data_IF_683754961852
#
_entry.id   IF_683754961852
#
_cell.length_a   1.000
_cell.length_b   1.000
_cell.length_c   1.000
_cell.angle_alpha   90.00
_cell.angle_beta   90.00
_cell.angle_gamma   90.00
#
_symmetry.space_group_name_H-M   'P 1'
#
loop_
_entity.id
_entity.type
_entity.pdbx_description
1 polymer ?
#
# COMPACT_ATOMS: atom_id res chain seq x y z
N UNK A 1 10.95 0.90 -8.07
CA UNK A 1 10.26 2.03 -7.48
C UNK A 1 9.34 1.42 -6.14
N UNK A 2 8.11 2.66 -5.49
CA UNK A 2 7.14 2.19 -4.43
C UNK A 2 6.41 2.30 -5.01
N UNK A 3 4.84 1.69 -4.97
CA UNK A 3 3.68 1.42 -5.77
C UNK A 3 2.71 1.42 -4.48
N UNK A 4 2.30 2.82 -4.31
CA UNK A 4 0.96 2.99 -3.59
C UNK A 4 -0.55 2.44 -4.23
N UNK A 5 -1.46 1.64 -3.35
CA UNK A 5 -2.98 1.06 -4.11
C UNK A 5 -3.34 1.13 -2.80
N UNK A 6 -4.71 0.93 -3.55
CA UNK A 6 -5.95 -0.05 -2.65
C UNK A 6 -6.78 -0.70 -2.70
N UNK A 7 -7.66 -1.33 -1.77
CA UNK A 7 -8.31 -2.51 -2.53
C UNK A 7 -9.60 -1.73 -3.27
N UNK A 8 -9.67 -1.01 -4.17
CA UNK A 8 -10.16 -0.22 -5.17
C UNK A 8 -9.93 -1.04 -6.44
N UNK A 9 -11.60 -0.79 -7.30
CA UNK A 9 -11.69 -1.43 -8.52
C UNK A 9 -11.24 -2.75 -8.41
N UNK A 10 -10.34 -3.06 -9.43
CA UNK A 10 -9.63 -4.28 -9.37
C UNK A 10 -8.20 -4.44 -9.28
N UNK A 11 -7.51 -4.33 -8.24
CA UNK A 11 -6.39 -4.09 -7.65
C UNK A 11 -5.16 -5.39 -8.33
N UNK A 12 -5.85 -6.44 -8.69
CA UNK A 12 -5.42 -7.77 -9.20
C UNK A 12 -5.00 -7.43 -10.43
N UNK A 13 -5.32 -7.01 -11.03
CA UNK A 13 -5.16 -6.62 -12.31
C UNK A 13 -3.50 -6.21 -12.74
N UNK A 14 -3.49 -5.15 -11.14
CA UNK A 14 -2.31 -3.99 -11.97
C UNK A 14 -0.95 -4.85 -11.91
N UNK A 15 -0.34 -6.06 -11.32
CA UNK A 15 0.56 -6.66 -11.35
C UNK A 15 0.69 -6.79 -12.65
N UNK A 16 -0.25 -7.53 -13.49
CA UNK A 16 -0.36 -8.19 -14.66
C UNK A 16 -0.23 -7.22 -16.11
N UNK A 17 -0.85 -5.61 -15.50
CA UNK A 17 -1.11 -4.84 -16.54
C UNK A 17 0.89 -4.47 -16.88
N UNK A 18 1.41 -4.02 -15.57
CA UNK A 18 2.81 -3.76 -15.30
C UNK A 18 4.14 -4.76 -15.85
N UNK A 19 3.54 -5.67 -15.66
CA UNK A 19 4.44 -7.06 -16.04
C UNK A 19 4.04 -6.75 -17.81
N UNK A 20 3.07 -6.98 -18.56
CA UNK A 20 2.81 -6.32 -20.26
C UNK A 20 3.65 -5.04 -20.30
N UNK A 21 3.73 -4.01 -19.77
CA UNK A 21 4.14 -2.98 -20.22
C UNK A 21 6.12 -3.24 -20.10
N UNK A 22 6.62 -4.58 -19.46
CA UNK A 22 7.77 -4.26 -19.44
C UNK A 22 8.19 -4.20 -18.19
N UNK A 23 7.51 -4.18 -16.80
CA UNK A 23 8.06 -3.83 -15.38
C UNK A 23 7.60 -4.48 -14.50
N UNK A 24 7.84 -6.29 -14.59
CA UNK A 24 7.15 -6.91 -13.85
C UNK A 24 7.29 -6.74 -12.16
N UNK A 25 6.50 -6.32 -11.66
CA UNK A 25 6.30 -6.48 -10.14
C UNK A 25 5.89 -7.09 -9.21
N UNK A 26 6.95 -6.37 -8.13
CA UNK A 26 6.48 -7.58 -6.46
C UNK A 26 5.53 -7.14 -5.59
N UNK A 27 4.55 -8.02 -5.32
CA UNK A 27 3.53 -8.02 -4.94
C UNK A 27 3.75 -8.13 -2.90
N UNK A 28 3.32 -7.29 -2.05
CA UNK A 28 3.45 -7.27 -0.93
C UNK A 28 2.20 -8.36 -0.23
N UNK A 29 1.93 -9.37 0.07
CA UNK A 29 0.90 -9.93 0.37
C UNK A 29 0.91 -10.80 1.83
N UNK A 30 0.13 -11.30 2.24
CA UNK A 30 -0.30 -12.23 3.08
C UNK A 30 -0.76 -13.66 2.52
N UNK A 31 -0.30 -14.65 2.57
CA UNK A 31 -1.06 -15.80 2.42
C UNK A 31 -2.60 -16.14 2.49
N UNK A 32 -3.73 -16.29 1.77
CA UNK A 32 -4.76 -16.61 1.66
C UNK A 32 -5.24 -17.90 2.93
N UNK A 33 -6.62 -18.33 3.50
CA UNK A 33 -6.32 -18.67 4.66
C UNK A 33 -6.85 -20.24 3.75
N UNK A 34 -7.54 -19.91 2.35
CA UNK A 34 -8.01 -20.63 1.85
C UNK A 34 -7.19 -21.48 0.66
N UNK A 35 -6.26 -22.48 1.04
CA UNK A 35 -5.02 -22.59 -0.09
C UNK A 35 -5.30 -22.52 -1.89
N UNK A 36 -7.06 -23.03 -2.42
CA UNK A 36 -6.87 -23.36 -3.51
C UNK A 36 -6.91 -21.92 -3.64
N UNK A 37 -7.41 -21.15 -3.77
CA UNK A 37 -7.62 -19.67 -3.96
C UNK A 37 -6.33 -18.74 -3.79
N UNK A 38 -5.66 -19.18 -2.76
CA UNK A 38 -4.58 -18.51 -2.53
C UNK A 38 -3.75 -19.18 -3.75
N UNK A 39 -3.38 -20.20 -4.50
CA UNK A 39 -2.65 -20.80 -5.52
C UNK A 39 -2.85 -20.02 -6.66
N UNK A 40 -4.88 -19.72 -6.54
CA UNK A 40 -5.16 -19.19 -7.95
C UNK A 40 -4.62 -17.59 -7.87
N UNK A 41 -4.68 -17.22 -6.61
CA UNK A 41 -4.38 -15.45 -7.04
C UNK A 41 -2.79 -15.56 -7.32
N UNK A 42 -2.01 -15.82 -6.43
CA UNK A 42 -0.61 -16.17 -6.16
C UNK A 42 -0.20 -16.51 -8.10
N UNK A 43 -0.91 -17.47 -8.39
CA UNK A 43 -0.59 -17.48 -10.24
C UNK A 43 -1.02 -16.34 -11.11
N UNK A 44 -1.91 -15.53 -10.60
CA UNK A 44 -2.54 -14.68 -11.58
C UNK A 44 -1.01 -13.63 -11.26
N UNK A 45 -0.53 -13.23 -9.85
CA UNK A 45 0.40 -12.19 -9.60
C UNK A 45 1.73 -12.49 -10.52
N UNK A 46 2.13 -14.12 -10.37
CA UNK A 46 3.42 -14.18 -10.96
C UNK A 46 3.72 -14.67 -12.72
N UNK A 47 2.13 -14.67 -12.83
CA UNK A 47 2.06 -15.29 -14.44
C UNK A 47 2.99 -14.38 -15.66
N UNK A 48 2.95 -13.68 -15.39
CA UNK A 48 3.79 -12.37 -16.17
C UNK A 48 5.16 -12.07 -15.57
N UNK A 49 5.71 -12.98 -14.95
CA UNK A 49 6.88 -12.70 -14.57
C UNK A 49 6.83 -12.03 -12.89
N UNK A 50 6.10 -11.09 -11.92
CA UNK A 50 5.66 -10.87 -11.28
C UNK A 50 6.09 -11.77 -9.82
N UNK A 51 6.10 -11.13 -8.63
CA UNK A 51 6.22 -12.11 -7.51
C UNK A 51 5.48 -11.43 -6.35
N UNK A 52 5.46 -12.59 -5.34
CA UNK A 52 4.38 -12.45 -4.09
C UNK A 52 5.47 -12.37 -3.09
N UNK A 53 5.88 -11.21 -2.34
CA UNK A 53 6.88 -11.49 -0.79
C UNK A 53 5.88 -11.24 0.09
N UNK A 54 5.57 -12.34 0.53
CA UNK A 54 5.52 -12.85 2.07
C UNK A 54 5.24 -11.72 2.80
N UNK A 55 3.99 -11.52 3.76
CA UNK A 55 4.11 -10.51 5.15
C UNK A 55 4.47 -11.04 6.25
N UNK A 56 5.58 -9.94 7.04
CA UNK A 56 6.37 -10.66 7.68
C UNK A 56 7.84 -11.04 7.60
N UNK A 57 8.52 -10.34 8.33
CA UNK A 57 10.26 -10.51 8.00
C UNK A 57 10.47 -9.79 6.40
N UNK A 58 9.78 -9.26 5.83
CA UNK A 58 9.86 -9.10 4.24
C UNK A 58 10.87 -8.37 4.20
N UNK A 59 11.29 -6.94 5.24
CA UNK A 59 11.66 -5.64 4.49
C UNK A 59 13.01 -5.82 3.75
N UNK A 60 13.78 -7.23 4.04
CA UNK A 60 15.05 -7.81 3.18
C UNK A 60 15.15 -7.95 1.87
N UNK A 61 13.83 -8.91 1.73
CA UNK A 61 13.14 -9.17 0.54
C UNK A 61 12.84 -7.90 -0.49
N UNK A 62 11.64 -7.10 -0.13
CA UNK A 62 11.35 -5.30 -0.23
C UNK A 62 12.61 -4.89 -0.72
N UNK A 63 13.44 -4.53 0.30
CA UNK A 63 14.92 -4.24 -0.41
C UNK A 63 15.69 -4.68 -1.70
N UNK A 64 15.61 -5.93 -1.40
CA UNK A 64 16.56 -6.65 -2.52
C UNK A 64 16.08 -6.55 -3.83
N UNK A 65 14.21 -6.78 -3.88
CA UNK A 65 13.81 -6.33 -5.19
C UNK A 65 13.47 -4.71 -5.81
N UNK A 66 13.37 -3.61 -4.54
CA UNK A 66 13.54 -2.26 -5.32
C UNK A 66 15.51 -2.32 -5.96
N UNK A 67 16.49 -2.72 -4.80
CA UNK A 67 18.07 -2.67 -5.25
C UNK A 67 17.98 -3.24 -7.15
N UNK A 68 17.33 -4.26 -7.36
CA UNK A 68 16.81 -4.83 -8.52
C UNK A 68 16.32 -3.96 -9.41
N UNK A 69 16.32 -3.31 -8.87
CA UNK A 69 14.66 -2.26 -10.50
C UNK A 69 13.42 -2.42 -10.14
N UNK A 70 12.77 -3.64 -8.88
CA UNK A 70 11.58 -3.86 -9.37
C UNK A 70 10.53 -2.64 -8.98
N UNK A 71 9.13 -2.79 -9.52
CA UNK A 71 8.12 -2.31 -8.84
C UNK A 71 7.61 -2.58 -7.79
N UNK A 72 7.82 -2.44 -6.32
CA UNK A 72 6.87 -3.24 -5.02
C UNK A 72 5.54 -2.68 -4.62
N UNK A 73 4.47 -3.25 -5.60
CA UNK A 73 3.28 -2.54 -4.55
C UNK A 73 2.92 -3.23 -3.60
N UNK A 74 2.10 -2.02 -2.95
CA UNK A 74 1.57 -2.03 -1.14
C UNK A 74 0.04 -1.51 -1.18
N UNK A 75 -0.76 -2.21 -0.48
CA UNK A 75 -2.39 -1.58 0.04
C UNK A 75 -2.01 -1.02 1.30
N UNK A 76 -2.41 0.29 1.53
CA UNK A 76 -2.53 0.88 2.37
C UNK A 76 -3.79 1.13 3.33
N UNK A 77 -5.13 0.37 2.57
CA UNK A 77 -6.19 1.41 3.17
C UNK A 77 -6.74 0.05 3.89
N UNK A 78 -5.95 -0.84 4.30
CA UNK A 78 -6.59 -1.97 5.11
C UNK A 78 -6.00 -1.54 7.37
N UNK A 79 -6.88 -2.01 7.56
CA UNK A 79 -6.29 -1.42 9.44
C UNK A 79 -4.74 -2.50 9.73
N UNK A 80 -4.47 -1.88 10.14
CA UNK A 80 -2.91 -2.34 10.49
C UNK A 80 -3.12 -2.78 12.17
N UNK A 81 -2.11 -3.77 12.17
CA UNK A 81 -2.20 -4.25 14.49
C UNK A 81 -1.62 -2.47 14.32
N UNK A 82 -2.09 -2.57 15.86
CA UNK A 82 -1.56 -1.38 16.85
C UNK A 82 -0.23 -1.12 16.74
N UNK A 83 0.54 -1.80 16.90
CA UNK A 83 1.58 -1.82 16.65
C UNK A 83 2.86 -1.75 15.65
N UNK A 84 2.05 -2.25 14.38
CA UNK A 84 2.40 -2.02 12.63
C UNK A 84 2.43 -1.13 12.03
N UNK A 85 1.06 0.11 12.67
CA UNK A 85 1.19 0.83 12.78
C UNK A 85 1.00 2.43 13.32
N UNK A 86 0.25 3.74 12.72
CA UNK A 86 0.23 5.04 13.35
C UNK A 86 -1.11 5.24 13.46
N UNK A 87 -1.36 6.73 13.49
CA UNK A 87 -3.18 6.89 13.65
C UNK A 87 -3.01 7.63 12.34
N UNK A 88 -4.31 7.76 11.59
CA UNK A 88 -4.47 8.47 10.03
C UNK A 88 -5.98 9.05 10.38
N UNK A 89 -6.02 10.25 9.93
CA UNK A 89 -7.18 10.59 9.28
C UNK A 89 -7.84 10.07 7.92
N UNK A 90 -8.95 9.48 7.78
CA UNK A 90 -9.50 8.90 6.73
C UNK A 90 -10.92 9.31 6.75
N UNK A 91 -11.39 9.77 5.99
CA UNK A 91 -12.48 11.16 5.72
C UNK A 91 -13.14 10.93 7.59
N UNK A 92 -12.22 12.13 8.06
CA UNK A 92 -12.68 12.50 9.20
C UNK A 92 -12.81 11.79 10.31
N UNK A 93 -12.27 10.52 10.22
CA UNK A 93 -12.19 9.49 11.28
C UNK A 93 -11.04 9.08 11.41
N UNK A 94 -10.32 8.36 12.47
CA UNK A 94 -9.13 8.17 13.13
C UNK A 94 -9.21 6.71 12.35
N UNK A 95 -8.21 6.01 11.65
CA UNK A 95 -7.97 4.94 11.08
C UNK A 95 -6.77 4.76 11.55
N UNK A 96 -6.42 3.27 12.28
CA UNK A 96 -4.84 2.98 12.47
C UNK A 96 -4.36 2.13 10.76
N UNK A 97 -3.56 3.27 10.50
CA UNK A 97 -2.72 2.68 9.02
C UNK A 97 -1.06 1.90 9.26
N UNK A 98 -0.95 0.88 8.36
CA UNK A 98 0.00 0.35 8.26
C UNK A 98 1.16 1.40 7.75
N UNK A 99 2.44 1.52 8.74
CA UNK A 99 3.37 2.41 8.52
C UNK A 99 4.56 2.29 7.49
N UNK A 100 4.61 0.82 7.33
CA UNK A 100 5.80 0.12 6.40
C UNK A 100 5.87 1.10 4.98
N UNK A 101 5.14 1.78 4.32
CA UNK A 101 5.24 2.21 3.15
C UNK A 101 6.08 3.33 3.65
N UNK A 102 5.89 4.46 4.49
CA UNK A 102 6.17 5.07 4.75
C UNK A 102 7.85 4.83 5.67
N UNK A 103 7.94 3.76 6.36
CA UNK A 103 9.27 3.57 6.84
C UNK A 103 10.18 2.99 5.95
N UNK A 104 9.60 2.27 4.53
CA UNK A 104 10.28 2.01 2.96
C UNK A 104 10.74 2.91 2.65
N UNK A 105 10.21 3.93 2.30
CA UNK A 105 10.09 5.40 1.68
C UNK A 105 11.15 6.11 2.04
N UNK A 106 11.33 6.24 3.47
CA UNK A 106 12.27 7.41 4.06
C UNK A 106 13.48 6.38 4.07
N UNK A 107 14.05 4.89 4.60
CA UNK A 107 14.95 4.36 3.77
C UNK A 107 15.57 4.34 2.85
N UNK A 108 14.85 4.15 2.09
CA UNK A 108 15.61 4.07 0.71
C UNK A 108 15.51 5.30 -0.15
N UNK A 109 14.63 6.22 0.41
CA UNK A 109 15.02 7.77 -0.41
C UNK A 109 14.40 7.61 -1.70
N UNK A 110 13.25 6.84 -1.62
CA UNK A 110 12.77 6.97 -3.45
C UNK A 110 11.16 7.53 -3.08
N UNK A 111 11.01 7.96 -4.21
CA UNK A 111 9.67 8.27 -4.41
C UNK A 111 8.81 7.25 -4.20
N UNK A 112 7.21 7.70 -3.55
CA UNK A 112 6.14 6.31 -3.98
C UNK A 112 5.30 7.53 -5.04
N UNK A 113 4.69 6.30 -6.00
CA UNK A 113 3.97 6.77 -6.88
C UNK A 113 2.38 6.01 -6.72
N UNK A 114 1.76 6.49 -6.90
CA UNK A 114 0.55 6.00 -6.88
C UNK A 114 -0.39 5.45 -8.04
N UNK A 115 -0.57 4.09 -7.68
CA UNK A 115 -1.23 3.63 -9.22
C UNK A 115 -2.50 2.76 -8.41
N UNK A 116 -3.77 2.66 -9.37
CA UNK A 116 -4.97 2.34 -9.17
C UNK A 116 -5.34 1.66 -10.35
N UNK A 117 -6.32 1.05 -10.25
CA UNK A 117 -7.08 0.74 -11.22
C UNK A 117 -8.77 0.51 -11.28
N UNK A 118 -9.80 1.22 -11.76
CA UNK A 118 -11.26 1.35 -12.08
C UNK A 118 -11.73 0.66 -12.99
N UNK A 119 -12.59 0.11 -12.93
CA UNK A 119 -13.50 -0.22 -13.74
C UNK A 119 -14.14 1.07 -14.29
N UNK A 120 -14.10 1.23 -16.01
CA UNK A 120 -14.72 2.72 -16.73
C UNK A 120 -15.44 1.55 -17.69
N UNK A 121 -16.90 1.26 -17.23
CA UNK A 121 -17.84 0.44 -18.22
C UNK A 121 -17.71 -0.81 -18.69
N UNK A 122 -17.27 -1.56 -20.03
CA UNK A 122 -16.52 -2.70 -19.93
C UNK A 122 -14.88 -2.59 -19.72
N UNK A 123 -14.31 -1.55 -19.45
CA UNK A 123 -12.64 -1.78 -19.80
C UNK A 123 -11.80 -1.28 -18.15
N UNK A 124 -10.99 -1.23 -18.20
CA UNK A 124 -10.09 -0.76 -16.76
C UNK A 124 -9.02 0.11 -17.20
N UNK A 125 -9.29 1.51 -16.14
CA UNK A 125 -8.42 2.51 -16.60
C UNK A 125 -7.53 2.56 -15.64
N UNK A 126 -6.22 2.55 -15.81
CA UNK A 126 -5.03 2.51 -14.83
C UNK A 126 -5.18 4.39 -14.42
N UNK A 127 -5.19 4.98 -13.13
CA UNK A 127 -4.85 6.37 -12.76
C UNK A 127 -3.52 6.21 -12.14
N UNK A 128 -2.28 6.35 -12.83
CA UNK A 128 -1.79 6.70 -12.32
C UNK A 128 -1.30 8.54 -11.75
N UNK A 129 -0.87 8.38 -10.25
CA UNK A 129 -0.61 9.79 -10.21
C UNK A 129 0.86 10.19 -9.87
N UNK A 130 0.99 11.53 -9.84
CA UNK A 130 2.33 12.26 -9.55
C UNK A 130 3.27 11.52 -8.49
N UNK A 131 4.18 11.48 -8.74
CA UNK A 131 5.17 11.00 -7.21
C UNK A 131 5.11 11.59 -6.26
N UNK A 132 4.77 11.18 -5.03
CA UNK A 132 4.89 11.79 -3.80
C UNK A 132 6.25 11.62 -3.04
N UNK A 133 6.76 12.84 -3.23
CA UNK A 133 8.39 12.98 -2.60
C UNK A 133 7.82 12.69 -0.62
N UNK A 134 9.16 11.72 -0.24
CA UNK A 134 8.84 11.38 1.20
C UNK A 134 9.49 12.84 1.89
N UNK A 135 8.49 13.47 2.77
CA UNK A 135 8.94 14.74 3.66
C UNK A 135 10.02 14.34 4.68
N UNK A 136 10.51 14.86 5.16
CA UNK A 136 11.85 14.65 6.39
C UNK A 136 11.87 15.95 6.95
N UNK A 137 11.78 16.01 8.18
CA UNK A 137 11.60 16.81 9.17
C UNK A 137 12.84 16.70 10.05
N UNK A 138 13.75 15.39 10.23
CA UNK A 138 15.01 15.07 11.33
C UNK A 138 14.04 14.23 12.18
N UNK A 139 12.82 14.23 12.79
CA UNK A 139 12.43 13.58 13.40
C UNK A 139 11.23 12.13 13.08
N UNK A 140 12.24 11.15 13.29
CA UNK A 140 12.17 9.81 12.36
C UNK A 140 10.64 9.42 12.84
N UNK A 141 9.85 9.74 13.96
CA UNK A 141 8.51 9.61 14.37
C UNK A 141 7.71 10.20 13.40
N UNK A 142 7.94 11.67 13.52
CA UNK A 142 6.70 12.63 13.00
C UNK A 142 6.85 12.49 11.53
N UNK A 143 8.11 12.12 10.84
CA UNK A 143 8.33 11.82 9.52
C UNK A 143 7.01 10.39 8.97
N UNK A 144 7.42 9.45 9.73
CA UNK A 144 6.19 8.38 9.28
C UNK A 144 5.12 8.68 9.65
N UNK A 145 4.58 9.66 10.34
CA UNK A 145 2.98 9.45 10.26
C UNK A 145 2.79 10.69 9.10
N UNK A 146 3.41 11.67 8.83
CA UNK A 146 3.12 12.92 8.01
C UNK A 146 3.29 12.16 6.94
N UNK A 147 4.46 11.19 6.24
CA UNK A 147 4.08 10.59 5.05
C UNK A 147 2.86 9.32 5.12
N UNK A 148 2.74 8.80 5.81
CA UNK A 148 1.44 7.74 5.86
C UNK A 148 0.34 8.84 5.70
N UNK A 149 -0.23 9.69 6.39
CA UNK A 149 -1.19 10.54 6.57
C UNK A 149 -1.63 11.03 4.70
N UNK A 150 -0.12 11.36 4.10
CA UNK A 150 0.01 11.76 2.46
C UNK A 150 -0.45 10.85 2.11
N UNK A 151 -0.21 9.82 1.58
CA UNK A 151 -0.40 8.70 1.08
C UNK A 151 -1.92 7.65 1.67
N UNK A 152 -2.25 8.14 2.75
CA UNK A 152 -3.89 8.11 3.26
C UNK A 152 -4.64 8.79 2.53
N UNK A 153 -4.31 10.47 2.49
CA UNK A 153 -5.14 11.27 1.66
C UNK A 153 -5.19 11.02 0.47
N UNK A 154 -4.08 10.47 -0.40
CA UNK A 154 -4.45 10.39 -1.78
C UNK A 154 -5.23 9.02 -1.88
N UNK A 155 -5.28 8.31 -1.08
CA UNK A 155 -6.52 6.68 -1.05
C UNK A 155 -7.61 7.43 -0.97
N UNK A 156 -7.65 8.22 0.00
CA UNK A 156 -9.13 8.87 0.23
C UNK A 156 -9.51 9.45 -1.02
N UNK A 157 -8.39 10.39 -1.32
CA UNK A 157 -9.29 11.13 -2.72
C UNK A 157 -9.33 9.89 -3.95
N UNK A 158 -8.83 8.52 -3.86
CA UNK A 158 -9.58 8.17 -4.97
C UNK A 158 -10.46 7.47 -4.59
N UNK A 159 -11.11 7.01 -3.52
CA UNK A 159 -11.90 6.63 -3.08
C UNK A 159 -13.39 7.52 -3.07
N UNK A 160 -13.07 9.24 -2.47
CA UNK A 160 -14.07 9.95 -3.25
C UNK A 160 -14.34 10.43 -4.47
N UNK A 161 -13.34 9.76 -5.65
CA UNK A 161 -13.98 10.14 -6.77
C UNK A 161 -14.46 8.79 -7.48
N UNK A 162 -14.29 7.88 -6.83
CA UNK A 162 -14.91 6.44 -7.32
C UNK A 162 -15.53 5.58 -6.54
N UNK A 163 -16.22 5.87 -5.59
CA UNK A 163 -16.48 5.57 -4.00
C UNK A 163 -17.50 4.13 -4.40
N UNK A 164 -17.86 3.87 -5.02
CA UNK A 164 -18.88 2.45 -5.17
C UNK A 164 -17.60 1.05 -5.96
N UNK A 165 -16.71 1.57 -6.01
CA UNK A 165 -15.97 0.41 -6.47
C UNK A 165 -14.66 0.17 -4.89
N UNK A 166 -15.04 1.14 -4.33
CA UNK A 166 -14.31 0.76 -2.96
C UNK A 166 -14.65 -0.42 -2.32
N UNK A 167 -13.60 -1.63 -1.54
CA UNK A 167 -14.34 -2.34 -0.58
C UNK A 167 -14.00 -2.00 0.71
N UNK A 168 -15.86 -1.51 0.75
CA UNK A 168 -16.63 -1.21 1.80
C UNK A 168 -16.31 -2.37 3.13
N UNK A 169 -16.99 -3.39 2.69
CA UNK A 169 -17.05 -4.49 3.39
C UNK A 169 -16.30 -4.53 4.83
N UNK A 170 -15.02 -4.00 3.94
CA UNK A 170 -13.55 -4.54 5.56
C UNK A 170 -13.91 -3.03 6.42
N UNK A 171 -13.97 -3.65 7.36
CA UNK A 171 -13.86 -2.56 9.21
C UNK A 171 -12.86 -1.71 9.22
N UNK A 172 -12.70 -1.10 8.53
CA UNK A 172 -11.13 -0.05 8.51
C UNK A 172 -11.11 0.71 9.36
N UNK A 173 -12.29 1.41 9.78
CA UNK A 173 -12.27 2.42 11.38
C UNK A 173 -12.45 1.38 12.47
N UNK A 174 -12.54 0.17 12.48
CA UNK A 174 -11.92 -1.01 13.73
C UNK A 174 -11.48 -0.93 14.56
N UNK A 175 -11.08 0.35 15.64
CA UNK A 175 -9.09 0.47 16.02
C UNK A 175 -9.86 -0.71 17.19
N UNK A 176 -9.25 -1.26 17.96
CA UNK A 176 -8.87 -2.21 19.46
C UNK A 176 -8.04 -1.95 20.17
N UNK A 177 -7.90 -0.21 20.35
CA UNK A 177 -6.74 0.52 20.89
C UNK A 177 -5.41 0.33 19.81
N UNK A 178 -5.26 1.81 19.09
CA UNK A 178 -3.80 1.77 18.64
C UNK A 178 -3.35 3.40 19.55
N UNK A 179 -2.52 2.40 20.35
CA UNK A 179 -1.56 3.51 20.90
C UNK A 179 -0.74 4.25 20.22
N UNK A 180 -0.87 5.79 20.65
CA UNK A 180 0.15 7.10 20.29
C UNK A 180 1.63 6.03 20.01
N UNK A 181 2.11 6.21 18.19
CA UNK A 181 3.45 5.57 18.27
C UNK A 181 4.54 5.49 19.64
N UNK A 182 5.23 4.80 20.12
CA UNK A 182 6.21 5.14 21.61
C UNK A 182 7.40 6.39 20.89
N UNK A 183 7.34 7.82 21.79
CA UNK A 183 8.33 9.02 21.14
C UNK A 183 7.55 10.17 21.09
N UNK A 184 6.30 10.23 21.54
CA UNK A 184 5.36 11.67 22.03
C UNK A 184 5.82 12.02 23.09
N UNK A 185 6.55 12.04 23.85
CA UNK A 185 6.70 11.99 25.18
C UNK A 185 8.59 12.55 25.07
N UNK A 186 8.31 13.60 24.68
CA UNK A 186 9.66 14.84 25.04
C UNK A 186 9.07 16.49 25.33
N UNK A 187 8.44 16.73 25.93
CA UNK A 187 8.46 17.83 26.75
C UNK A 187 8.33 17.74 28.26
#
# INVERSE_FOLDING_TARGET
MLCLTAHIGNWEIIPSVLSLLGDPPASVGRPLEFRAFDLLVSGFRTWHGGSVIPTGHSMRIILKALKQGSIVGILLDQRAKWHEGVLTDFFGRLACTNKGLALLALKIGAPVVPIFLVRDGSRFKMCCNSEVRVIRTGYKAKDIEINTQAYTKIVESMVRRYPTQWNWCYKRWKIKTCEPWPGTDST
#
